data_IF_817180825753
#
_entry.id   IF_817180825753
#
_cell.length_a   1.000
_cell.length_b   1.000
_cell.length_c   1.000
_cell.angle_alpha   90.00
_cell.angle_beta   90.00
_cell.angle_gamma   90.00
#
_symmetry.space_group_name_H-M   'P 1'
#
loop_
_entity.id
_entity.type
_entity.pdbx_description
1 polymer ?
#
# COMPACT_ATOMS: atom_id res chain seq x y z
N UNK A 1 -54.53 -18.92 -16.86
CA UNK A 1 -52.69 -19.24 -16.92
C UNK A 1 -53.00 -20.38 -16.22
N UNK A 2 -51.61 -21.30 -16.58
CA UNK A 2 -51.58 -22.79 -16.49
C UNK A 2 -50.51 -22.59 -15.16
N UNK A 3 -50.46 -23.96 -14.15
CA UNK A 3 -49.72 -23.82 -12.96
C UNK A 3 -48.29 -23.91 -13.61
N UNK A 4 -48.00 -24.12 -14.53
CA UNK A 4 -46.44 -24.50 -14.98
C UNK A 4 -45.77 -22.75 -15.58
N UNK A 5 -46.90 -21.91 -15.27
CA UNK A 5 -46.09 -20.44 -16.06
C UNK A 5 -45.95 -20.13 -14.72
N UNK A 6 -46.70 -19.90 -13.33
CA UNK A 6 -46.47 -19.44 -12.27
C UNK A 6 -45.09 -19.90 -11.23
N UNK A 7 -45.23 -21.06 -11.46
CA UNK A 7 -43.67 -22.05 -10.98
C UNK A 7 -42.51 -21.48 -12.14
N UNK A 8 -42.52 -21.07 -13.09
CA UNK A 8 -41.23 -20.18 -13.65
C UNK A 8 -41.33 -19.25 -13.46
N UNK A 9 -42.04 -18.35 -13.16
CA UNK A 9 -41.75 -17.12 -12.27
C UNK A 9 -41.06 -17.19 -10.88
N UNK A 10 -41.69 -18.16 -10.31
CA UNK A 10 -41.48 -18.65 -9.32
C UNK A 10 -39.18 -18.62 -8.85
N UNK A 11 -39.30 -19.75 -9.83
CA UNK A 11 -37.74 -20.00 -10.09
C UNK A 11 -36.70 -18.99 -10.42
N UNK A 12 -37.37 -18.13 -11.62
CA UNK A 12 -36.86 -16.77 -11.65
C UNK A 12 -36.43 -15.41 -10.94
N UNK A 13 -37.52 -15.23 -9.82
CA UNK A 13 -37.75 -14.71 -8.78
C UNK A 13 -36.53 -15.19 -7.51
N UNK A 14 -35.93 -17.03 -7.54
CA UNK A 14 -35.27 -17.18 -6.60
C UNK A 14 -33.64 -16.84 -7.10
N UNK A 15 -33.26 -17.12 -8.69
CA UNK A 15 -32.32 -16.83 -8.80
C UNK A 15 -31.97 -15.29 -8.98
N UNK A 16 -32.48 -14.42 -8.89
CA UNK A 16 -32.64 -13.23 -8.79
C UNK A 16 -32.02 -12.70 -6.99
N UNK A 17 -32.63 -13.83 -6.70
CA UNK A 17 -31.81 -13.06 -5.19
C UNK A 17 -31.08 -13.79 -4.50
N UNK A 18 -30.28 -14.94 -5.42
CA UNK A 18 -29.55 -15.51 -5.08
C UNK A 18 -28.14 -14.71 -5.61
N UNK A 19 -28.07 -13.77 -6.94
CA UNK A 19 -27.23 -13.43 -7.99
C UNK A 19 -26.39 -11.71 -6.76
N UNK A 20 -27.21 -11.42 -5.73
CA UNK A 20 -27.09 -10.63 -4.81
C UNK A 20 -25.53 -10.67 -3.76
N UNK A 21 -25.74 -12.00 -3.90
CA UNK A 21 -24.29 -11.99 -2.71
C UNK A 21 -23.05 -11.69 -2.83
N UNK A 22 -22.74 -11.91 -4.71
CA UNK A 22 -21.35 -11.41 -5.27
C UNK A 22 -21.27 -10.02 -4.64
N UNK A 23 -22.27 -9.14 -3.94
CA UNK A 23 -22.22 -7.70 -4.15
C UNK A 23 -21.85 -7.24 -2.61
N UNK A 24 -22.20 -8.17 -2.03
CA UNK A 24 -21.84 -7.78 -0.49
C UNK A 24 -20.17 -8.19 -0.08
N UNK A 25 -19.27 -8.93 -0.48
CA UNK A 25 -17.95 -9.49 -0.77
C UNK A 25 -17.71 -8.13 -1.26
N UNK A 26 -17.80 -7.40 -2.29
CA UNK A 26 -17.15 -6.03 -2.45
C UNK A 26 -17.37 -4.96 -1.37
N UNK A 27 -18.61 -5.09 -0.71
CA UNK A 27 -19.13 -4.13 0.18
C UNK A 27 -18.16 -3.95 1.23
N UNK A 28 -17.80 -5.21 1.93
CA UNK A 28 -17.05 -5.57 2.91
C UNK A 28 -15.67 -4.92 2.79
N UNK A 29 -14.86 -5.22 1.63
CA UNK A 29 -13.36 -4.91 1.71
C UNK A 29 -13.67 -3.21 0.59
N UNK A 30 -14.10 -2.25 1.54
CA UNK A 30 -14.30 -0.71 0.90
C UNK A 30 -13.79 -0.24 1.80
N UNK A 31 -12.25 0.16 1.88
CA UNK A 31 -11.42 1.11 2.66
C UNK A 31 -12.30 2.84 2.22
N UNK A 32 -13.08 3.43 2.72
CA UNK A 32 -13.41 5.40 2.72
C UNK A 32 -12.36 5.92 3.34
N UNK A 33 -11.61 6.44 2.25
CA UNK A 33 -10.42 7.73 2.49
C UNK A 33 -10.15 6.91 3.97
N UNK A 34 -8.78 6.61 4.24
CA UNK A 34 -7.60 6.24 4.42
C UNK A 34 -6.25 7.02 4.20
N UNK A 35 -5.57 7.59 5.26
CA UNK A 35 -3.82 7.80 5.08
C UNK A 35 -3.45 7.24 6.06
N UNK A 36 -2.49 6.72 5.51
CA UNK A 36 -1.09 6.50 6.63
C UNK A 36 0.49 6.92 6.07
N UNK A 37 0.85 7.17 7.02
CA UNK A 37 2.00 7.41 7.06
C UNK A 37 3.58 6.07 7.74
N UNK A 38 4.14 5.73 6.93
CA UNK A 38 4.99 4.67 7.63
C UNK A 38 6.05 4.87 7.53
N UNK A 39 6.80 4.60 8.67
CA UNK A 39 8.66 4.45 8.59
C UNK A 39 9.15 3.54 7.85
N UNK A 40 9.96 3.94 6.52
CA UNK A 40 10.77 3.18 5.91
C UNK A 40 11.88 3.01 5.25
N UNK A 41 12.82 1.71 5.04
CA UNK A 41 14.20 1.65 4.28
C UNK A 41 13.78 1.49 3.00
N UNK A 42 14.86 1.96 2.39
CA UNK A 42 14.75 2.24 0.52
C UNK A 42 15.90 1.47 0.06
N UNK A 43 15.69 0.29 -0.83
CA UNK A 43 16.56 -0.72 -1.96
C UNK A 43 17.75 -1.91 -0.46
N UNK A 44 17.17 -1.87 0.66
CA UNK A 44 17.71 -2.56 1.71
C UNK A 44 18.58 -2.28 2.36
N UNK A 45 18.87 -0.57 1.84
CA UNK A 45 19.73 0.36 2.57
C UNK A 45 19.64 0.72 4.07
N UNK A 46 19.77 0.19 5.14
CA UNK A 46 19.24 1.14 6.62
C UNK A 46 19.76 2.63 6.47
N UNK A 47 20.78 3.05 5.60
CA UNK A 47 21.30 4.62 5.63
C UNK A 47 20.15 4.97 5.28
N UNK A 48 19.45 4.62 3.88
CA UNK A 48 18.41 5.25 2.93
C UNK A 48 17.06 5.21 3.84
N UNK A 49 16.75 6.06 4.82
CA UNK A 49 15.27 6.09 5.45
C UNK A 49 14.65 6.92 5.20
N UNK A 50 13.16 6.43 5.12
CA UNK A 50 12.11 7.04 4.61
C UNK A 50 10.49 7.13 5.00
N UNK A 51 9.92 8.55 4.52
CA UNK A 51 8.64 8.88 5.15
C UNK A 51 7.64 8.75 4.00
N UNK A 52 6.77 7.15 4.30
CA UNK A 52 5.72 6.95 2.98
C UNK A 52 4.72 7.54 3.40
N UNK A 53 4.13 8.46 2.49
CA UNK A 53 1.98 8.15 2.80
C UNK A 53 1.92 7.85 1.69
N UNK A 54 0.71 7.26 2.11
CA UNK A 54 0.14 5.79 1.19
C UNK A 54 -1.71 6.71 1.67
N UNK A 55 -2.35 7.01 0.97
CA UNK A 55 -3.58 7.30 0.87
C UNK A 55 -4.78 6.90 -0.78
N UNK A 56 -5.26 6.71 -0.48
CA UNK A 56 -6.46 5.88 -1.68
C UNK A 56 -5.81 6.95 -2.79
N UNK A 57 -5.81 7.95 -2.72
CA UNK A 57 -4.71 8.99 -4.10
C UNK A 57 -3.29 8.75 -4.32
N UNK A 58 -3.16 8.62 -3.84
CA UNK A 58 -1.24 8.85 -3.82
C UNK A 58 -0.55 8.18 -2.95
N UNK A 59 0.54 7.66 -3.29
CA UNK A 59 1.91 7.08 -2.27
C UNK A 59 2.88 7.99 -3.04
N UNK A 60 3.09 8.08 -1.94
CA UNK A 60 4.81 9.74 -2.00
C UNK A 60 5.45 9.48 -0.96
N UNK A 61 6.44 9.21 -1.25
CA UNK A 61 7.86 8.88 -0.34
C UNK A 61 8.91 10.01 0.05
N UNK A 62 9.23 10.71 0.89
CA UNK A 62 10.38 11.41 1.30
C UNK A 62 11.43 10.84 1.72
N UNK A 63 12.77 10.85 1.37
CA UNK A 63 14.18 9.88 1.42
C UNK A 63 14.99 10.89 2.58
N UNK A 64 15.87 10.22 3.20
CA UNK A 64 16.79 11.30 4.12
C UNK A 64 17.96 9.97 3.89
N UNK A 65 18.95 10.82 3.65
CA UNK A 65 20.31 10.06 3.09
C UNK A 65 21.42 10.64 3.96
N UNK A 66 21.97 9.97 4.91
CA UNK A 66 23.34 10.88 5.21
C UNK A 66 24.57 10.36 5.03
N UNK A 67 25.10 10.86 3.74
CA UNK A 67 26.29 11.07 3.13
C UNK A 67 27.36 11.70 3.76
N UNK A 68 28.37 11.52 4.46
CA UNK A 68 29.48 12.44 4.58
C UNK A 68 29.10 13.84 6.06
N UNK A 69 28.41 13.19 7.08
CA UNK A 69 27.53 14.30 7.68
C UNK A 69 26.39 15.13 7.27
N UNK A 70 25.89 14.80 5.52
CA UNK A 70 25.06 16.04 5.14
C UNK A 70 23.77 15.08 4.66
N UNK A 71 22.55 15.64 5.65
CA UNK A 71 21.75 15.13 5.06
C UNK A 71 20.84 14.96 3.67
N UNK A 72 20.91 14.40 3.01
CA UNK A 72 20.39 14.42 1.50
C UNK A 72 18.70 14.51 1.42
N UNK A 73 17.84 15.18 1.21
CA UNK A 73 16.74 14.96 1.55
C UNK A 73 15.87 14.96 0.47
N UNK A 74 14.79 13.59 -0.15
CA UNK A 74 14.33 13.28 -1.73
C UNK A 74 13.06 13.07 -1.48
N UNK A 75 12.36 13.88 -2.37
CA UNK A 75 11.02 13.22 -2.86
C UNK A 75 10.87 12.70 -3.97
N UNK A 76 10.23 11.37 -3.44
CA UNK A 76 9.78 10.55 -4.98
C UNK A 76 7.79 10.66 -5.13
N UNK A 77 7.36 10.33 -6.10
CA UNK A 77 6.22 10.28 -6.60
C UNK A 77 5.81 8.89 -7.17
N UNK A 78 4.85 8.17 -6.89
CA UNK A 78 4.78 7.02 -7.43
C UNK A 78 2.82 7.11 -8.33
N UNK A 79 3.06 7.21 -9.26
CA UNK A 79 1.50 6.63 -9.89
C UNK A 79 1.11 5.05 -9.76
N UNK A 80 0.02 5.47 -9.06
CA UNK A 80 -0.83 4.27 -8.62
C UNK A 80 -1.39 3.39 -10.31
N UNK A 81 -0.41 2.18 -10.25
CA UNK A 81 -1.13 1.38 -11.64
C UNK A 81 -2.27 0.55 -11.40
N UNK A 82 -1.92 0.10 -10.46
CA UNK A 82 -3.18 -0.87 -9.71
C UNK A 82 -3.18 -0.79 -8.53
N UNK A 83 -4.59 -0.73 -7.98
CA UNK A 83 -4.81 -1.18 -6.76
C UNK A 83 -5.90 -2.27 -5.86
N UNK A 84 -5.27 -2.77 -5.91
CA UNK A 84 -6.46 -4.28 -4.96
C UNK A 84 -6.72 -4.29 -3.45
N UNK A 85 -8.00 -4.21 -3.57
CA UNK A 85 -8.20 -4.44 -1.78
C UNK A 85 -8.49 -5.59 -1.33
N UNK A 86 -7.61 -6.16 -0.79
CA UNK A 86 -7.44 -8.01 -0.63
C UNK A 86 -8.27 -8.66 0.40
N UNK A 87 -7.92 -7.23 1.58
CA UNK A 87 -9.14 -7.59 2.80
C UNK A 87 -9.35 -5.83 3.20
N UNK A 88 -10.15 -6.03 4.26
CA UNK A 88 -10.43 -4.87 5.16
C UNK A 88 -8.65 -3.72 5.42
N UNK A 89 -8.14 -3.08 5.29
CA UNK A 89 -6.95 -2.62 5.81
C UNK A 89 -5.67 -3.49 4.72
N UNK A 90 -5.56 -3.73 4.04
CA UNK A 90 -4.74 -4.70 3.21
C UNK A 90 -4.58 -5.01 1.95
N UNK A 91 -3.49 -3.77 1.32
CA UNK A 91 -3.82 -3.18 -0.11
C UNK A 91 -2.69 -3.70 -0.65
N UNK A 92 -3.08 -4.63 -1.94
CA UNK A 92 -1.88 -5.01 -3.28
C UNK A 92 -1.97 -3.68 -3.93
N UNK A 93 -0.87 -3.25 -3.92
CA UNK A 93 -0.85 -2.30 -4.64
C UNK A 93 0.66 -2.40 -5.83
N UNK A 94 0.66 -2.03 -7.24
CA UNK A 94 1.18 -1.86 -8.21
C UNK A 94 1.57 -0.40 -8.70
N UNK A 95 2.60 0.42 -8.69
CA UNK A 95 2.64 1.51 -8.68
C UNK A 95 4.35 1.90 -9.86
N UNK A 96 4.24 3.01 -10.65
CA UNK A 96 5.19 3.61 -11.16
C UNK A 96 6.37 4.37 -10.47
N UNK A 97 7.09 4.69 -10.24
CA UNK A 97 8.24 6.14 -9.78
C UNK A 97 7.82 7.02 -11.21
N UNK A 98 8.15 8.24 -10.93
CA UNK A 98 8.00 9.53 -11.79
C UNK A 98 9.46 9.55 -11.70
N UNK A 99 9.80 10.03 -10.33
CA UNK A 99 11.23 10.75 -10.54
C UNK A 99 12.32 10.03 -9.75
N UNK A 100 12.14 8.51 -9.73
CA UNK A 100 13.26 8.00 -8.75
C UNK A 100 14.29 7.81 -9.49
N UNK A 101 15.59 7.89 -9.13
CA UNK A 101 16.83 7.79 -8.89
C UNK A 101 17.75 6.38 -8.84
N UNK A 102 16.90 5.61 -8.09
CA UNK A 102 16.89 4.03 -7.63
C UNK A 102 16.67 3.32 -8.59
N UNK A 103 15.76 3.78 -9.76
CA UNK A 103 16.17 2.88 -10.89
C UNK A 103 14.72 1.87 -11.06
N UNK A 104 13.95 1.87 -10.45
CA UNK A 104 13.00 0.75 -10.52
C UNK A 104 11.79 0.90 -11.29
N UNK A 105 11.63 0.12 -12.48
CA UNK A 105 10.68 1.09 -13.37
C UNK A 105 9.05 0.61 -13.43
N UNK A 106 8.62 -0.23 -12.05
CA UNK A 106 7.34 -1.39 -11.57
C UNK A 106 7.42 -1.69 -10.58
N UNK A 107 7.13 -1.55 -9.56
CA UNK A 107 7.20 -1.59 -7.55
C UNK A 107 5.63 -2.13 -7.34
N UNK A 108 5.74 -3.58 -7.04
CA UNK A 108 4.02 -3.70 -7.01
C UNK A 108 4.68 -4.58 -5.14
N UNK A 109 3.70 -5.07 -4.58
CA UNK A 109 3.78 -5.24 -3.09
C UNK A 109 2.52 -5.30 -2.19
N UNK A 110 2.63 -5.29 -1.04
CA UNK A 110 1.33 -5.16 0.06
C UNK A 110 1.60 -4.58 1.06
N UNK A 111 0.66 -3.33 1.50
CA UNK A 111 0.75 -2.32 2.77
C UNK A 111 -0.38 -3.10 3.40
N UNK A 112 -0.51 -3.23 4.51
CA UNK A 112 -1.13 -3.91 5.51
C UNK A 112 -1.08 -3.36 6.69
N UNK A 113 -2.07 -2.35 6.86
CA UNK A 113 -2.94 -1.09 7.60
C UNK A 113 -3.64 -1.56 8.87
N UNK A 114 -4.24 -2.83 9.04
CA UNK A 114 -5.31 -3.62 10.04
C UNK A 114 -4.73 -3.41 11.51
N UNK A 115 -3.42 -2.65 11.79
CA UNK A 115 -2.85 -2.54 12.84
C UNK A 115 -2.12 -1.19 12.36
N UNK A 116 -3.13 0.22 12.60
CA UNK A 116 -2.71 1.13 12.56
C UNK A 116 -1.21 1.62 12.81
N UNK A 117 -1.01 1.45 14.50
CA UNK A 117 -0.19 1.89 15.31
C UNK A 117 1.12 0.86 14.34
N UNK A 118 1.34 0.07 13.55
CA UNK A 118 2.13 -1.10 13.18
C UNK A 118 1.89 -1.17 11.79
N UNK A 119 1.76 -0.39 10.84
CA UNK A 119 1.67 -0.94 9.75
C UNK A 119 2.79 -1.29 8.77
N UNK A 120 2.54 -2.75 8.21
CA UNK A 120 3.38 -3.13 7.35
C UNK A 120 3.42 -2.86 5.97
N UNK A 121 4.76 -3.12 5.36
CA UNK A 121 4.81 -2.96 4.01
C UNK A 121 6.18 -3.19 3.61
N UNK A 122 5.68 -3.96 2.31
CA UNK A 122 6.80 -4.61 1.53
C UNK A 122 6.03 -4.75 0.09
N UNK A 123 7.40 -3.75 -0.58
CA UNK A 123 7.27 -3.34 -2.35
C UNK A 123 8.86 -4.18 -2.32
N UNK A 124 8.57 -4.53 -3.72
CA UNK A 124 9.23 -5.65 -4.44
C UNK A 124 9.60 -4.27 -6.02
N UNK A 125 10.83 -4.68 -6.70
CA UNK A 125 10.75 -3.94 -8.08
C UNK A 125 10.55 -5.57 -8.91
N UNK A 126 10.56 -5.02 -10.15
CA UNK A 126 10.23 -5.98 -11.08
C UNK A 126 11.57 -7.13 -11.37
N UNK A 127 12.29 -6.70 -10.62
CA UNK A 127 13.61 -8.24 -10.24
C UNK A 127 13.05 -9.12 -8.61
N UNK A 128 12.53 -8.32 -8.21
CA UNK A 128 11.93 -9.56 -6.86
C UNK A 128 13.04 -8.75 -5.67
N UNK A 129 13.40 -7.34 -6.09
CA UNK A 129 14.24 -6.73 -4.73
C UNK A 129 13.36 -6.34 -4.17
N UNK A 130 13.80 -6.52 -2.87
CA UNK A 130 12.75 -5.34 -2.07
C UNK A 130 13.02 -3.54 -2.18
N UNK A 131 12.06 -3.06 -2.49
CA UNK A 131 12.50 -1.66 -2.44
C UNK A 131 12.06 -0.88 -1.72
N UNK A 132 11.17 -0.98 -0.93
CA UNK A 132 10.64 -0.64 0.03
C UNK A 132 10.01 -1.51 1.47
N UNK A 133 10.55 -1.23 2.48
CA UNK A 133 10.27 -2.21 3.75
C UNK A 133 9.77 -1.40 4.50
N UNK A 134 9.61 -1.57 5.63
CA UNK A 134 9.36 -0.88 6.99
C UNK A 134 10.71 -1.07 7.57
N UNK A 135 11.04 -0.18 8.73
CA UNK A 135 12.06 0.38 9.12
C UNK A 135 12.82 -0.56 10.00
N UNK A 136 14.23 -1.62 9.33
CA UNK A 136 15.15 -2.45 10.30
C UNK A 136 15.12 -1.29 11.57
N UNK A 137 15.50 -2.42 12.57
CA UNK A 137 16.28 -2.25 13.79
C UNK A 137 17.74 -1.37 13.61
N UNK A 138 17.93 -1.64 12.29
CA UNK A 138 19.31 -0.94 12.09
C UNK A 138 18.84 0.65 11.81
N UNK A 139 18.04 0.84 10.93
CA UNK A 139 17.24 2.04 10.03
C UNK A 139 17.28 2.54 11.34
N UNK A 140 16.06 2.16 12.31
CA UNK A 140 16.05 3.22 13.74
C UNK A 140 17.21 3.35 14.49
N UNK A 141 18.07 2.66 14.71
CA UNK A 141 19.31 3.73 15.03
C UNK A 141 19.73 4.46 14.45
N UNK A 142 20.19 4.12 13.08
CA UNK A 142 20.62 5.56 12.25
C UNK A 142 19.34 6.81 12.41
N UNK A 143 17.85 6.62 12.16
CA UNK A 143 17.36 7.56 12.56
C UNK A 143 17.50 8.69 13.49
N UNK A 144 17.63 7.77 15.10
CA UNK A 144 18.26 7.99 16.19
C UNK A 144 19.20 8.66 16.20
N UNK A 145 20.48 8.38 15.18
CA UNK A 145 21.48 9.13 15.36
C UNK A 145 21.54 10.52 14.49
N UNK A 146 21.10 10.26 12.95
CA UNK A 146 21.17 11.34 12.02
C UNK A 146 20.23 12.34 11.92
N UNK A 147 18.97 12.33 12.00
CA UNK A 147 17.60 12.61 12.44
C UNK A 147 16.73 12.41 13.45
N UNK A 148 17.30 12.83 14.24
CA UNK A 148 16.16 12.22 16.02
C UNK A 148 14.84 13.51 16.10
N UNK A 149 15.19 14.16 15.21
CA UNK A 149 13.82 15.82 15.33
C UNK A 149 12.77 15.31 14.27
N UNK A 150 13.00 13.93 13.02
CA UNK A 150 11.97 14.39 12.51
C UNK A 150 11.35 13.11 11.88
N UNK A 151 9.85 13.06 12.22
CA UNK A 151 8.79 12.24 12.39
C UNK A 151 8.65 11.46 10.96
N UNK A 152 9.08 10.17 11.12
CA UNK A 152 8.84 9.69 9.18
C UNK A 152 7.76 8.50 9.30
N UNK A 153 6.85 8.40 10.80
CA UNK A 153 5.82 7.87 10.27
C UNK A 153 5.09 6.60 11.51
N UNK A 154 4.73 6.01 11.85
CA UNK A 154 4.57 4.38 12.34
C UNK A 154 5.64 3.61 11.99
#
# INVERSE_FOLDING_TARGET
MKKKSVLGIIYICMLCLLGTQAWSENILNSDSDYSIKIAVTINEDDFIMGKLEYSNKSLQLVTFNPIVGIIHVEPYLFIVLEKAIVSRNVHRIKCRPLNDKYGSSEITGVIDFSNELKPRIHLVNASGYTYVSNMSDVGKRNHEKYIPNVWLGH
#
